data_IF_374725717338
#
_entry.id   IF_374725717338
#
_cell.length_a   1.000
_cell.length_b   1.000
_cell.length_c   1.000
_cell.angle_alpha   90.00
_cell.angle_beta   90.00
_cell.angle_gamma   90.00
#
_symmetry.space_group_name_H-M   'P 1'
#
loop_
_entity.id
_entity.type
_entity.pdbx_description
1 polymer ?
#
# COMPACT_ATOMS: atom_id res chain seq x y z
N UNK A 1 -4.31 -20.19 -2.22
CA UNK A 1 -3.21 -19.98 -1.92
C UNK A 1 -3.05 -18.47 -1.13
N UNK A 2 -2.69 -18.04 0.07
CA UNK A 2 -2.71 -16.72 0.45
C UNK A 2 -1.64 -15.83 0.21
N UNK A 3 -2.16 -14.48 0.24
CA UNK A 3 -0.48 -13.38 0.39
C UNK A 3 0.83 -13.85 1.27
N UNK A 4 0.26 -14.15 2.46
CA UNK A 4 1.08 -15.04 3.64
C UNK A 4 1.52 -16.39 3.12
N UNK A 5 0.90 -16.92 2.32
CA UNK A 5 1.70 -18.10 1.77
C UNK A 5 2.96 -18.24 0.30
N UNK A 6 2.21 -16.93 -0.33
CA UNK A 6 2.74 -17.12 -1.23
C UNK A 6 4.47 -15.62 -0.94
N UNK A 7 4.41 -14.48 0.11
CA UNK A 7 6.18 -14.76 0.65
C UNK A 7 6.61 -15.37 1.66
N UNK A 8 5.79 -16.43 2.31
CA UNK A 8 6.48 -17.92 2.87
C UNK A 8 7.29 -18.56 2.07
N UNK A 9 6.88 -18.49 0.59
CA UNK A 9 7.31 -19.63 -0.12
C UNK A 9 8.44 -18.94 -0.90
N UNK A 10 8.33 -17.06 -0.99
CA UNK A 10 9.48 -16.68 -2.12
C UNK A 10 10.36 -16.53 -0.69
N UNK A 11 10.74 -15.91 0.56
CA UNK A 11 11.62 -16.02 1.73
C UNK A 11 12.39 -17.40 1.81
N UNK A 12 11.61 -18.66 1.69
CA UNK A 12 12.12 -19.79 1.91
C UNK A 12 12.72 -19.96 0.39
N UNK A 13 12.19 -19.54 -0.76
CA UNK A 13 13.39 -19.66 -1.84
C UNK A 13 14.59 -18.62 -2.28
N UNK A 14 14.12 -17.33 -1.67
CA UNK A 14 15.36 -17.10 -1.60
C UNK A 14 15.63 -16.12 -0.39
N UNK A 15 16.30 -16.51 0.27
CA UNK A 15 16.16 -15.88 1.35
C UNK A 15 16.76 -14.91 2.27
N UNK A 16 17.81 -14.18 1.19
CA UNK A 16 18.47 -13.03 1.10
C UNK A 16 17.17 -11.80 0.68
N UNK A 17 15.98 -12.03 0.01
CA UNK A 17 14.97 -10.98 -0.31
C UNK A 17 14.39 -10.53 1.02
N UNK A 18 14.49 -9.21 1.18
CA UNK A 18 13.67 -9.25 2.45
C UNK A 18 12.43 -8.39 1.69
N UNK A 19 11.57 -9.03 1.89
CA UNK A 19 9.94 -9.12 1.82
C UNK A 19 9.19 -8.40 2.79
N UNK A 20 8.64 -7.52 2.09
CA UNK A 20 7.67 -6.26 3.21
C UNK A 20 6.15 -6.71 2.83
N UNK A 21 5.22 -7.34 3.46
CA UNK A 21 3.90 -7.59 3.14
C UNK A 21 3.05 -6.68 3.20
N UNK A 22 3.31 -5.55 3.31
CA UNK A 22 2.27 -4.54 3.45
C UNK A 22 2.95 -3.20 4.34
N UNK A 23 3.68 -2.79 3.93
CA UNK A 23 5.30 -1.79 4.04
C UNK A 23 4.32 -0.41 4.68
N UNK A 24 3.67 -0.42 5.72
CA UNK A 24 3.45 1.19 6.13
C UNK A 24 4.41 1.34 6.79
N UNK A 25 5.87 0.88 6.93
CA UNK A 25 7.26 1.06 7.14
C UNK A 25 7.85 1.52 5.94
N UNK A 26 7.65 0.50 4.81
CA UNK A 26 8.64 0.69 3.65
C UNK A 26 7.69 1.34 2.19
N UNK A 27 6.73 1.78 2.84
CA UNK A 27 6.18 2.47 1.84
C UNK A 27 7.22 4.04 1.80
N UNK A 28 7.47 4.12 2.58
CA UNK A 28 8.00 5.54 3.05
C UNK A 28 9.00 5.91 1.83
N UNK A 29 9.71 4.55 1.11
CA UNK A 29 11.12 4.51 0.13
C UNK A 29 11.11 4.39 -1.19
N UNK A 30 10.43 3.93 -1.57
CA UNK A 30 9.52 3.61 -3.21
C UNK A 30 10.05 5.05 -3.82
N UNK A 31 11.51 5.53 -4.25
CA UNK A 31 12.63 6.66 -5.28
C UNK A 31 11.73 6.11 -6.68
N UNK A 32 10.49 6.18 -6.89
CA UNK A 32 9.91 6.23 -8.36
C UNK A 32 9.05 7.44 -8.10
N UNK A 33 10.06 8.11 -8.97
CA UNK A 33 10.10 9.40 -9.69
C UNK A 33 8.60 10.74 -9.18
N UNK A 34 9.33 11.31 -7.95
CA UNK A 34 8.48 12.69 -7.75
C UNK A 34 7.12 12.09 -7.29
N UNK A 35 6.33 10.92 -7.22
CA UNK A 35 4.78 10.42 -7.13
C UNK A 35 5.04 9.47 -5.87
N UNK A 36 5.65 9.29 -4.62
CA UNK A 36 5.31 8.15 -3.43
C UNK A 36 3.97 8.93 -3.94
N UNK A 37 2.75 7.99 -3.76
CA UNK A 37 1.39 8.52 -3.69
C UNK A 37 1.05 7.71 -2.36
N UNK A 38 0.02 8.31 -1.46
CA UNK A 38 -0.32 7.79 -0.18
C UNK A 38 -1.25 7.02 -0.34
N UNK A 39 -1.85 6.12 -0.99
CA UNK A 39 -2.61 5.37 -1.41
C UNK A 39 -3.78 5.46 -0.07
N UNK A 40 -3.46 5.02 0.71
CA UNK A 40 -4.06 5.10 2.05
C UNK A 40 -4.49 5.80 3.13
N UNK A 41 -3.41 7.49 2.98
CA UNK A 41 -3.68 8.67 3.69
C UNK A 41 -3.84 9.22 2.73
N UNK A 42 -4.03 9.14 1.73
CA UNK A 42 -5.13 9.98 0.52
C UNK A 42 -6.49 9.76 0.68
N UNK A 43 -6.59 8.55 0.51
CA UNK A 43 -8.01 8.30 0.56
C UNK A 43 -8.42 8.56 2.07
N UNK A 44 -8.16 8.36 2.94
CA UNK A 44 -8.41 8.83 4.11
C UNK A 44 -8.32 10.88 4.04
N UNK A 45 -7.56 11.21 3.36
CA UNK A 45 -7.78 12.77 3.23
C UNK A 45 -9.06 13.37 1.83
N UNK A 46 -8.83 12.17 1.40
CA UNK A 46 -9.95 12.88 0.16
C UNK A 46 -11.49 12.17 0.49
N UNK A 47 -11.40 10.76 1.57
CA UNK A 47 -13.01 10.78 2.11
C UNK A 47 -13.13 11.60 3.75
N UNK A 48 -11.96 12.65 3.59
CA UNK A 48 -12.33 13.81 4.94
C UNK A 48 -12.14 13.22 6.17
N UNK A 49 -11.60 12.13 6.20
CA UNK A 49 -10.77 11.63 7.35
C UNK A 49 -9.54 12.36 7.98
N UNK A 50 -9.00 13.24 7.20
CA UNK A 50 -7.87 13.63 7.34
C UNK A 50 -8.56 14.87 7.25
N UNK A 51 -7.97 16.21 8.08
CA UNK A 51 -8.37 17.93 7.68
C UNK A 51 -7.34 18.17 6.78
N UNK A 52 -6.96 19.47 6.23
CA UNK A 52 -6.12 20.05 5.68
C UNK A 52 -4.71 20.00 6.75
N UNK A 53 -4.78 20.51 7.69
CA UNK A 53 -3.98 20.39 8.46
C UNK A 53 -2.91 19.45 9.13
N UNK A 54 -3.74 18.14 9.04
CA UNK A 54 -3.27 16.83 9.40
C UNK A 54 -2.98 16.11 8.17
N UNK A 55 -3.09 16.43 6.90
CA UNK A 55 -2.50 15.88 5.68
C UNK A 55 -1.26 16.84 5.62
N UNK A 56 -1.23 18.08 5.69
CA UNK A 56 -0.21 18.95 5.61
C UNK A 56 0.91 17.94 6.51
N UNK A 57 1.11 17.96 8.21
CA UNK A 57 1.81 17.65 9.14
C UNK A 57 2.15 16.18 8.62
N UNK A 58 1.58 15.29 7.79
CA UNK A 58 1.79 13.53 7.41
C UNK A 58 2.35 14.24 6.60
N UNK A 59 2.56 14.63 5.33
CA UNK A 59 3.98 15.40 4.00
C UNK A 59 4.60 15.53 4.30
N UNK A 60 4.62 16.51 5.16
CA UNK A 60 5.94 17.28 6.15
C UNK A 60 7.19 15.96 6.75
N UNK A 61 6.13 15.03 7.39
CA UNK A 61 6.68 13.75 8.17
C UNK A 61 7.48 13.26 6.82
N UNK A 62 6.44 12.69 6.14
CA UNK A 62 7.13 11.88 5.43
C UNK A 62 7.88 12.19 4.28
N UNK A 63 7.76 13.66 3.94
CA UNK A 63 8.99 14.35 3.07
C UNK A 63 10.51 13.79 3.86
N UNK A 64 10.55 14.42 5.03
CA UNK A 64 11.67 14.78 5.50
C UNK A 64 12.40 12.46 6.08
N UNK A 65 11.53 11.63 6.05
CA UNK A 65 11.52 10.13 6.28
C UNK A 65 12.28 9.97 5.03
N UNK A 66 12.02 10.41 4.07
CA UNK A 66 12.10 9.82 2.38
C UNK A 66 14.07 10.64 2.39
N UNK A 67 13.88 11.66 2.57
CA UNK A 67 15.25 12.45 2.61
C UNK A 67 16.39 11.83 3.48
N UNK A 68 15.88 11.35 4.68
CA UNK A 68 16.82 10.85 5.54
C UNK A 68 17.30 9.39 5.08
N UNK A 69 15.94 8.31 4.75
CA UNK A 69 16.25 7.04 4.68
C UNK A 69 16.43 6.32 3.37
N UNK A 70 15.91 7.50 1.93
CA UNK A 70 16.00 6.73 0.47
C UNK A 70 17.15 5.87 0.56
N UNK A 71 18.49 6.82 0.89
CA UNK A 71 19.82 6.45 0.33
C UNK A 71 20.30 4.97 1.09
N UNK A 72 19.74 4.87 1.94
CA UNK A 72 19.66 3.13 2.57
C UNK A 72 18.93 2.30 2.19
N UNK A 73 18.22 2.84 1.79
CA UNK A 73 17.09 1.72 1.29
C UNK A 73 17.09 1.31 -0.18
N UNK A 74 17.88 0.63 -1.05
CA UNK A 74 17.41 -0.12 -2.53
C UNK A 74 16.39 -1.00 -2.77
N UNK A 75 15.37 -0.41 -3.51
CA UNK A 75 14.11 -1.09 -3.80
C UNK A 75 14.85 -1.52 -5.49
N UNK A 76 14.51 -3.15 -5.70
CA UNK A 76 14.92 -3.63 -6.34
C UNK A 76 13.87 -3.55 -7.52
N UNK A 77 12.72 -3.92 -6.78
CA UNK A 77 11.44 -4.22 -7.33
C UNK A 77 10.09 -4.41 -6.55
N UNK A 78 8.71 -4.23 -6.58
CA UNK A 78 7.91 -5.18 -6.22
C UNK A 78 6.73 -5.46 -6.91
N UNK A 79 5.90 -6.74 -5.91
CA UNK A 79 5.11 -7.72 -6.81
C UNK A 79 3.70 -6.77 -6.66
N UNK A 80 3.02 -6.73 -7.72
CA UNK A 80 1.47 -6.38 -7.42
C UNK A 80 0.87 -7.66 -7.44
N UNK A 81 0.34 -8.15 -6.02
CA UNK A 81 -1.10 -9.00 -6.35
C UNK A 81 -1.85 -8.57 -6.47
N UNK A 82 -2.80 -8.41 -7.55
CA UNK A 82 -3.58 -7.91 -8.43
C UNK A 82 -4.95 -9.16 -8.08
N UNK A 83 -6.39 -8.56 -7.74
CA UNK A 83 -7.24 -9.51 -7.13
C UNK A 83 -8.36 -8.42 -7.17
N UNK A 84 -9.54 -9.02 -7.88
CA UNK A 84 -10.90 -8.12 -8.21
C UNK A 84 -11.67 -7.67 -7.08
N UNK A 85 -11.91 -6.50 -6.61
CA UNK A 85 -12.73 -6.17 -5.14
C UNK A 85 -13.38 -7.36 -4.22
N UNK A 86 -14.32 -7.98 -5.49
CA UNK A 86 -15.29 -8.92 -4.98
C UNK A 86 -14.69 -9.90 -3.98
N UNK A 87 -13.47 -10.31 -4.55
CA UNK A 87 -12.68 -11.63 -4.26
C UNK A 87 -11.64 -10.90 -2.94
N UNK A 88 -11.51 -9.93 -2.83
CA UNK A 88 -10.77 -9.57 -1.69
C UNK A 88 -12.16 -9.29 -0.49
N UNK A 89 -12.73 -8.78 -1.04
CA UNK A 89 -14.57 -8.73 0.41
C UNK A 89 -14.52 -10.55 0.97
N UNK A 90 -14.71 -11.45 -0.40
CA UNK A 90 -14.59 -13.00 -0.05
C UNK A 90 -13.84 -13.20 0.98
N UNK A 91 -12.48 -12.94 0.79
CA UNK A 91 -11.36 -13.11 1.31
C UNK A 91 -11.17 -12.59 3.08
N UNK A 92 -12.06 -11.56 3.32
CA UNK A 92 -11.60 -10.63 4.46
C UNK A 92 -13.15 -11.56 5.29
N UNK A 93 -14.31 -11.78 4.76
CA UNK A 93 -15.19 -12.22 5.66
C UNK A 93 -14.56 -13.90 5.93
N UNK A 94 -13.88 -14.02 4.80
CA UNK A 94 -12.95 -15.77 5.34
C UNK A 94 -11.99 -15.61 6.49
N UNK A 95 -11.61 -14.18 6.46
CA UNK A 95 -10.74 -14.55 8.16
C UNK A 95 -11.30 -13.73 8.82
N UNK A 96 -12.32 -13.27 9.15
CA UNK A 96 -13.48 -12.87 9.72
C UNK A 96 -12.67 -12.17 11.24
N UNK A 97 -11.68 -11.15 10.90
CA UNK A 97 -11.06 -9.72 12.10
C UNK A 97 -12.28 -8.67 12.42
N UNK A 98 -12.54 -8.60 13.25
CA UNK A 98 -13.12 -7.68 14.00
C UNK A 98 -12.89 -6.46 13.68
N UNK A 99 -12.08 -5.90 13.43
CA UNK A 99 -11.36 -4.56 13.12
C UNK A 99 -11.68 -4.28 12.01
N UNK A 100 -11.93 -5.18 10.71
CA UNK A 100 -12.20 -5.24 9.24
C UNK A 100 -13.70 -5.81 9.02
N UNK A 101 -14.38 -6.05 9.98
CA UNK A 101 -16.19 -6.23 9.73
C UNK A 101 -17.17 -5.12 8.68
N UNK A 102 -16.40 -4.31 9.21
CA UNK A 102 -17.34 -2.91 8.37
C UNK A 102 -16.82 -2.45 7.58
N UNK A 103 -16.53 -2.89 6.17
CA UNK A 103 -15.42 -2.41 5.64
C UNK A 103 -16.33 -2.84 4.30
N UNK A 104 -16.82 -2.07 3.29
CA UNK A 104 -17.79 -2.28 2.47
C UNK A 104 -16.95 -2.61 0.95
N UNK A 105 -17.73 -3.23 0.20
CA UNK A 105 -17.14 -3.24 -1.19
C UNK A 105 -16.91 -1.88 -1.52
N UNK A 106 -17.68 -1.15 -1.64
CA UNK A 106 -17.11 0.15 -2.48
C UNK A 106 -15.90 1.06 -2.49
N UNK A 107 -15.61 0.83 -0.65
CA UNK A 107 -13.94 1.22 -0.24
C UNK A 107 -12.81 0.09 -0.72
N UNK A 108 -13.25 -1.04 -1.01
CA UNK A 108 -12.35 -1.63 -1.65
C UNK A 108 -12.07 -1.76 -3.45
N UNK A 109 -13.31 -1.06 -3.75
CA UNK A 109 -13.40 -0.57 -5.27
C UNK A 109 -12.23 0.86 -5.15
N UNK A 110 -12.32 1.80 -4.57
CA UNK A 110 -11.70 2.69 -4.87
C UNK A 110 -10.31 2.53 -4.44
N UNK A 111 -9.60 1.94 -3.07
CA UNK A 111 -8.33 1.32 -3.25
C UNK A 111 -8.05 0.68 -3.97
N UNK A 112 -8.92 -0.32 -4.93
CA UNK A 112 -8.29 -1.00 -6.41
C UNK A 112 -8.45 0.28 -7.58
N UNK A 113 -9.25 0.74 -7.87
CA UNK A 113 -8.68 1.71 -8.96
C UNK A 113 -7.31 2.78 -8.70
N UNK A 114 -6.98 2.63 -7.00
CA UNK A 114 -5.75 3.91 -6.79
C UNK A 114 -4.80 2.66 -7.00
N UNK A 115 -4.69 1.42 -7.16
CA UNK A 115 -3.58 0.66 -6.59
C UNK A 115 -3.66 0.57 -8.72
N UNK A 116 -4.79 0.20 -9.13
CA UNK A 116 -4.42 0.24 -10.91
C UNK A 116 -4.44 1.58 -11.64
N UNK A 117 -4.87 2.89 -11.19
CA UNK A 117 -4.00 3.88 -11.80
C UNK A 117 -2.11 4.02 -11.77
N UNK A 118 -1.98 3.78 -10.46
CA UNK A 118 -0.41 3.23 -9.76
C UNK A 118 0.60 2.51 -10.49
N UNK A 119 -0.09 1.46 -10.24
CA UNK A 119 0.89 0.46 -10.63
C UNK A 119 0.60 -0.47 -12.33
N UNK A 120 -0.57 0.09 -12.86
CA UNK A 120 -0.66 -0.66 -14.15
C UNK A 120 -0.76 0.59 -15.19
N UNK A 121 -1.26 1.68 -15.11
CA UNK A 121 -1.94 2.62 -16.04
C UNK A 121 -0.86 3.68 -15.59
N UNK A 122 -0.08 4.02 -15.03
CA UNK A 122 0.79 5.43 -14.52
C UNK A 122 -0.02 6.39 -14.91
N UNK A 123 -0.98 6.67 -14.56
CA UNK A 123 -1.97 7.74 -14.40
C UNK A 123 -1.99 8.83 -13.47
N UNK A 124 -1.65 8.49 -12.18
CA UNK A 124 -1.48 8.91 -10.72
C UNK A 124 -0.12 9.66 -10.91
N UNK A 125 -1.19 11.53 -11.67
CA UNK A 125 -0.29 12.61 -11.42
C UNK A 125 0.67 12.89 -10.51
#
# INVERSE_FOLDING_TARGET
>A
VGKSTFVKLLMKTYPEWHVATEPIATWQNIQAAGTQKYIFAKNLFENGSLSDVEWHIYQDWHSFLLWEFASRLSLHGFIYLQAAPQVCLKRLYQRARKEEERIELAYLEQLHNQHEAWLIHKTTK
#
